data_IF_407812175550
#
_entry.id   IF_407812175550
#
_cell.length_a   1.000
_cell.length_b   1.000
_cell.length_c   1.000
_cell.angle_alpha   90.00
_cell.angle_beta   90.00
_cell.angle_gamma   90.00
#
_symmetry.space_group_name_H-M   'P 1'
#
loop_
_entity.id
_entity.type
_entity.pdbx_description
1 polymer ?
#
# COMPACT_ATOMS: atom_id res chain seq x y z
N UNK A 1 3.30 -11.62 -30.89
CA UNK A 1 3.34 -10.79 -30.13
C UNK A 1 3.58 -10.65 -28.70
N UNK A 2 4.29 -10.05 -28.00
CA UNK A 2 4.41 -10.04 -26.35
C UNK A 2 3.60 -9.34 -25.76
N UNK A 3 3.27 -9.89 -24.62
CA UNK A 3 2.04 -9.40 -23.97
C UNK A 3 3.10 -7.88 -23.32
N UNK A 4 2.26 -6.69 -22.99
CA UNK A 4 2.85 -5.55 -22.62
C UNK A 4 3.33 -6.24 -20.66
N UNK A 5 4.67 -6.09 -20.50
CA UNK A 5 4.84 -6.26 -19.09
C UNK A 5 3.84 -5.05 -17.81
N UNK A 6 3.07 -6.29 -16.78
CA UNK A 6 2.38 -5.98 -16.40
C UNK A 6 2.91 -4.71 -15.25
N UNK A 7 2.65 -3.32 -15.26
CA UNK A 7 3.05 -2.56 -14.13
C UNK A 7 2.07 -2.89 -12.41
N UNK A 8 3.39 -3.30 -11.88
CA UNK A 8 3.17 -3.87 -10.38
C UNK A 8 3.69 -3.71 -8.89
N UNK A 9 3.17 -3.43 -7.80
CA UNK A 9 3.80 -3.05 -7.01
C UNK A 9 3.50 -4.41 -5.84
N UNK A 10 5.00 -5.25 -5.46
CA UNK A 10 4.39 -6.03 -4.11
C UNK A 10 4.44 -5.72 -3.23
N UNK A 11 5.44 -4.96 -2.65
CA UNK A 11 4.91 -4.14 -1.23
C UNK A 11 5.52 -2.50 -1.35
N UNK A 12 5.05 -2.15 -0.04
CA UNK A 12 5.08 -1.36 0.62
C UNK A 12 5.60 -1.02 1.95
N UNK A 13 6.76 -0.31 2.46
CA UNK A 13 7.25 0.00 3.52
C UNK A 13 7.00 1.06 4.02
N UNK A 14 5.89 1.41 4.94
CA UNK A 14 5.38 2.72 5.51
C UNK A 14 5.95 2.90 6.68
N UNK A 15 6.69 4.17 6.73
CA UNK A 15 7.75 4.48 8.02
C UNK A 15 6.87 5.96 8.33
N UNK A 16 6.53 6.00 9.65
CA UNK A 16 6.01 6.96 10.35
C UNK A 16 7.12 7.92 10.99
N UNK A 17 7.20 9.13 10.23
CA UNK A 17 7.97 9.91 10.80
C UNK A 17 7.77 11.54 11.94
N UNK A 18 6.32 11.23 11.88
CA UNK A 18 5.31 11.90 12.63
C UNK A 18 5.81 12.18 13.96
N UNK A 19 5.27 12.64 14.94
CA UNK A 19 5.51 12.71 15.93
C UNK A 19 4.37 11.73 17.06
N UNK A 20 3.29 11.44 16.32
CA UNK A 20 2.25 10.74 16.65
C UNK A 20 2.15 9.60 16.28
N UNK A 21 1.07 8.64 16.58
CA UNK A 21 0.67 7.58 15.60
C UNK A 21 -0.22 7.87 14.21
N UNK A 22 -0.13 7.21 13.33
CA UNK A 22 -0.47 7.11 11.97
C UNK A 22 -1.41 6.03 11.56
N UNK A 23 -2.43 5.82 11.10
CA UNK A 23 -2.84 4.70 10.43
C UNK A 23 -2.84 4.76 9.10
N UNK A 24 -2.40 3.20 8.91
CA UNK A 24 -1.78 3.30 7.09
C UNK A 24 -2.56 2.16 6.80
N UNK A 25 -3.58 2.43 5.55
CA UNK A 25 -4.11 1.57 5.17
C UNK A 25 -4.38 0.93 3.37
N UNK A 26 -3.59 0.06 3.17
CA UNK A 26 -3.13 -0.48 1.78
C UNK A 26 -4.27 -1.17 1.10
N UNK A 27 -4.40 -0.64 -0.36
CA UNK A 27 -5.73 -1.21 -0.77
C UNK A 27 -5.09 -2.31 -2.03
N UNK A 28 -5.47 -3.20 -1.78
CA UNK A 28 -5.11 -4.59 -2.81
C UNK A 28 -5.76 -4.36 -4.37
N UNK A 29 -5.77 -5.04 -5.25
CA UNK A 29 -6.12 -4.94 -6.73
C UNK A 29 -6.60 -6.62 -6.71
N UNK A 30 -8.01 -6.76 -6.38
CA UNK A 30 -8.41 -8.22 -6.67
C UNK A 30 -9.39 -8.45 -8.08
N UNK A 31 -8.31 -8.67 -8.60
CA UNK A 31 -8.80 -8.80 -10.10
C UNK A 31 -10.12 -10.21 -9.99
N UNK A 32 -9.87 -10.92 -8.62
CA UNK A 32 -11.48 -12.08 -9.16
C UNK A 32 -13.16 -11.39 -8.49
N UNK A 33 -13.03 -10.88 -7.86
CA UNK A 33 -14.15 -9.99 -6.84
C UNK A 33 -14.65 -8.46 -7.56
N UNK A 34 -13.25 -7.84 -8.05
CA UNK A 34 -13.50 -6.23 -8.54
C UNK A 34 -13.95 -6.03 -7.21
N UNK A 35 -13.43 -6.36 -5.98
CA UNK A 35 -13.48 -5.96 -4.57
C UNK A 35 -11.73 -5.53 -4.37
N UNK A 36 -12.13 -4.39 -3.53
CA UNK A 36 -10.98 -3.37 -2.70
C UNK A 36 -10.20 -4.39 -1.57
N UNK A 37 -9.30 -5.53 -1.62
CA UNK A 37 -8.80 -5.40 -0.50
C UNK A 37 -8.28 -4.39 0.57
N UNK A 38 -8.49 -4.46 1.81
CA UNK A 38 -7.97 -3.31 2.67
C UNK A 38 -7.21 -4.08 3.83
N UNK A 39 -5.95 -3.65 4.11
CA UNK A 39 -4.66 -3.98 5.31
C UNK A 39 -4.67 -2.54 5.86
N UNK A 40 -5.27 -2.12 6.98
CA UNK A 40 -4.96 -1.32 8.13
C UNK A 40 -3.98 -1.55 9.38
N UNK A 41 -3.10 -1.17 9.28
CA UNK A 41 -2.37 -1.01 10.34
C UNK A 41 -1.92 0.46 11.31
N UNK A 42 -2.07 0.68 12.92
CA UNK A 42 -1.36 1.87 13.50
C UNK A 42 0.16 1.62 13.36
N UNK A 43 0.53 2.63 13.25
CA UNK A 43 1.97 2.73 13.07
C UNK A 43 2.35 3.43 13.95
N UNK A 44 2.95 3.42 15.48
CA UNK A 44 3.58 4.55 16.10
C UNK A 44 4.66 5.29 15.78
N UNK A 45 4.85 6.28 16.27
CA UNK A 45 6.42 7.34 16.02
C UNK A 45 7.60 6.73 15.66
N UNK A 46 8.17 7.21 14.84
CA UNK A 46 9.58 6.76 14.39
C UNK A 46 9.35 4.93 13.73
N UNK A 47 8.46 4.27 14.05
CA UNK A 47 8.26 3.38 13.50
C UNK A 47 7.85 2.96 12.32
N UNK A 48 8.26 1.60 11.24
CA UNK A 48 7.96 1.34 10.21
C UNK A 48 7.22 -0.26 9.97
N UNK A 49 6.45 -0.16 8.58
CA UNK A 49 5.51 -1.44 8.70
C UNK A 49 5.38 -1.56 7.20
N UNK A 50 6.21 -3.03 6.77
CA UNK A 50 6.28 -3.41 5.36
C UNK A 50 4.34 -4.09 5.41
N UNK A 51 3.97 -3.70 4.33
CA UNK A 51 2.99 -4.68 3.85
C UNK A 51 3.26 -4.91 2.05
N UNK A 52 2.79 -6.51 2.17
CA UNK A 52 3.55 -6.84 1.10
C UNK A 52 1.94 -7.58 0.92
N UNK A 53 2.18 -7.86 -0.60
CA UNK A 53 1.66 -8.33 -1.96
C UNK A 53 0.51 -9.50 -1.09
N UNK A 54 -0.88 -9.80 -1.22
CA UNK A 54 -1.72 -10.73 -0.39
C UNK A 54 -1.87 -11.67 -1.67
N UNK A 55 -1.53 -13.32 -1.33
CA UNK A 55 -2.12 -14.58 -2.21
C UNK A 55 -3.84 -14.80 -1.52
N UNK A 56 -4.43 -14.70 -2.90
CA UNK A 56 -5.94 -15.27 -3.03
C UNK A 56 -5.64 -16.30 -3.62
N UNK A 57 -7.24 -17.03 -2.83
CA UNK A 57 -7.54 -18.69 -3.07
C UNK A 57 -8.24 -18.17 -4.59
N UNK A 58 -7.89 -18.71 -5.58
CA UNK A 58 -8.96 -18.93 -6.74
C UNK A 58 -9.52 -20.43 -6.71
N UNK A 59 -9.71 -21.26 -5.98
CA UNK A 59 -10.40 -22.38 -5.83
C UNK A 59 -9.99 -23.23 -6.87
N UNK A 60 -8.35 -23.66 -6.83
CA UNK A 60 -7.51 -24.55 -7.41
C UNK A 60 -6.32 -24.02 -8.20
N UNK A 61 -6.05 -22.79 -7.87
CA UNK A 61 -5.08 -22.02 -8.33
C UNK A 61 -4.47 -20.69 -7.44
N UNK A 62 -3.69 -20.15 -7.38
CA UNK A 62 -3.23 -18.82 -6.37
C UNK A 62 -3.31 -17.79 -7.08
N UNK A 63 -3.40 -16.33 -6.88
CA UNK A 63 -3.35 -15.57 -7.42
C UNK A 63 -2.54 -14.21 -6.88
N UNK A 64 -1.79 -13.67 -7.38
CA UNK A 64 -0.81 -12.39 -6.07
C UNK A 64 -2.04 -11.05 -6.31
N UNK A 65 -2.35 -10.32 -5.29
CA UNK A 65 -2.97 -9.06 -5.20
C UNK A 65 -1.56 -8.14 -5.37
N UNK A 66 -1.77 -7.58 -6.07
CA UNK A 66 -0.23 -6.34 -5.94
C UNK A 66 -1.08 -4.95 -5.36
N UNK A 67 -0.11 -4.16 -4.45
CA UNK A 67 -0.32 -3.19 -3.75
C UNK A 67 -0.96 -2.20 -5.01
N UNK A 68 -2.63 -1.59 -4.86
CA UNK A 68 -3.04 -0.51 -5.65
C UNK A 68 -2.95 0.95 -5.17
N UNK A 69 -3.09 1.02 -4.33
CA UNK A 69 -3.09 2.55 -3.08
C UNK A 69 -2.88 2.33 -1.83
N UNK A 70 -2.11 3.21 -1.74
CA UNK A 70 -2.22 3.67 0.37
C UNK A 70 -2.72 4.69 0.63
N UNK A 71 -3.20 4.97 1.59
CA UNK A 71 -3.99 5.96 2.52
C UNK A 71 -3.85 6.06 3.59
N UNK A 72 -3.16 7.31 4.17
CA UNK A 72 -2.72 7.19 5.87
C UNK A 72 -3.48 8.44 6.12
N UNK A 73 -3.65 8.40 7.61
CA UNK A 73 -4.35 9.39 8.09
C UNK A 73 -3.93 9.37 9.88
N UNK A 74 -3.44 10.74 10.57
CA UNK A 74 -3.72 10.56 12.00
C UNK A 74 -4.89 10.16 13.10
N UNK A 75 -4.39 9.49 13.62
CA UNK A 75 -5.46 9.06 14.71
C UNK A 75 -6.45 10.11 15.55
N UNK A 76 -5.65 11.37 14.98
CA UNK A 76 -6.75 12.69 15.36
C UNK A 76 -8.32 13.03 14.82
N UNK A 77 -8.17 12.14 13.81
CA UNK A 77 -9.41 12.41 12.19
C UNK A 77 -9.68 11.33 12.11
N UNK A 78 -9.91 10.12 12.43
CA UNK A 78 -10.61 9.03 12.24
C UNK A 78 -10.57 9.18 10.52
N UNK A 79 -10.05 9.62 10.12
CA UNK A 79 -10.21 9.26 8.43
C UNK A 79 -10.26 10.39 7.44
N UNK A 80 -10.86 11.67 8.17
CA UNK A 80 -11.69 12.83 8.02
C UNK A 80 -10.21 13.68 7.06
N UNK A 81 -9.45 13.57 6.71
CA UNK A 81 -7.98 14.31 6.38
C UNK A 81 -6.76 13.23 6.08
N UNK A 82 -7.31 12.29 5.24
CA UNK A 82 -6.48 10.56 5.07
C UNK A 82 -6.04 11.07 3.55
N UNK A 83 -4.74 11.24 3.52
CA UNK A 83 -3.87 11.38 2.25
C UNK A 83 -3.52 10.38 1.75
N UNK A 84 -4.22 9.89 0.45
CA UNK A 84 -3.82 9.61 -0.50
C UNK A 84 -2.63 9.42 -1.16
N UNK A 85 -2.41 8.19 -1.37
CA UNK A 85 -1.38 8.39 -2.63
C UNK A 85 -1.47 6.95 -3.55
N UNK A 86 -1.41 7.11 -4.98
CA UNK A 86 -1.32 6.03 -5.69
C UNK A 86 -0.03 5.48 -6.53
N UNK A 87 0.66 4.92 -6.07
CA UNK A 87 2.28 5.20 -6.05
C UNK A 87 2.30 4.44 -8.28
N UNK A 88 2.89 5.51 -8.49
CA UNK A 88 3.06 5.01 -9.99
C UNK A 88 4.34 3.87 -10.53
N UNK A 89 4.03 3.21 -11.03
CA UNK A 89 4.97 2.14 -10.92
C UNK A 89 5.23 1.65 -12.39
N UNK A 90 6.45 1.65 -12.74
CA UNK A 90 6.60 1.02 -14.19
C UNK A 90 7.85 -0.14 -14.62
N UNK A 91 6.61 -1.10 -14.80
CA UNK A 91 7.62 -2.71 -14.57
C UNK A 91 6.98 -3.22 -13.55
N UNK A 92 7.86 -4.67 -13.05
CA UNK A 92 7.43 -4.77 -11.93
C UNK A 92 8.30 -4.14 -10.95
N UNK A 93 7.67 -3.85 -9.80
CA UNK A 93 8.09 -3.28 -8.38
C UNK A 93 8.36 -4.08 -7.30
N UNK A 94 9.53 -4.04 -6.77
CA UNK A 94 9.46 -5.18 -5.59
C UNK A 94 9.32 -4.47 -4.30
N UNK A 95 9.43 -3.20 -4.09
CA UNK A 95 9.30 -2.86 -2.56
C UNK A 95 9.06 -1.17 -3.21
N UNK A 96 8.38 -0.32 -2.43
CA UNK A 96 8.30 1.48 -2.42
C UNK A 96 8.27 1.87 -0.81
N UNK A 97 9.20 2.97 -0.80
CA UNK A 97 9.28 3.22 0.76
C UNK A 97 7.79 4.59 0.65
N UNK A 98 7.38 4.64 1.81
CA UNK A 98 6.33 5.92 1.62
C UNK A 98 6.66 6.17 3.29
N UNK A 99 6.72 7.50 3.41
CA UNK A 99 6.71 8.53 4.76
C UNK A 99 5.56 9.17 4.96
N UNK A 100 4.98 9.01 6.20
CA UNK A 100 4.07 9.78 6.60
C UNK A 100 4.88 10.72 7.86
N UNK A 101 4.34 11.74 7.27
CA UNK A 101 5.05 12.99 8.28
C UNK A 101 4.02 14.41 8.08
N UNK A 102 4.94 15.10 7.74
CA UNK A 102 3.93 16.92 6.84
C UNK A 102 3.69 16.50 5.68
N UNK A 103 3.61 14.77 5.42
CA UNK A 103 2.83 14.91 3.88
C UNK A 103 3.02 13.56 3.48
N UNK A 104 2.27 12.75 3.06
CA UNK A 104 2.61 11.39 2.14
C UNK A 104 3.67 11.74 1.15
N UNK A 105 4.53 10.75 1.13
CA UNK A 105 5.66 10.84 -0.04
C UNK A 105 5.94 9.99 -0.23
N UNK A 106 6.32 8.95 -2.01
CA UNK A 106 6.30 8.03 -2.03
C UNK A 106 7.82 7.67 -2.78
N UNK A 107 8.51 6.98 -2.15
CA UNK A 107 9.99 7.24 -3.12
C UNK A 107 9.89 5.73 -3.65
N UNK A 108 10.00 4.81 -4.64
CA UNK A 108 10.94 4.06 -5.34
C UNK A 108 12.85 3.64 -5.26
N UNK A 109 12.33 2.35 -4.04
CA UNK A 109 13.67 2.23 -3.78
C UNK A 109 14.50 1.10 -5.08
#
# INVERSE_FOLDING_TARGET
MRAPTPNVLHAVNVSNTSQSAVFATVHYDDHKDKQVLTETQEIAPGQSHSFGSKMLDMGGWQAVAPVKQITAGTTADHGSHASKLTPTVHGIVKEVQCHIGEGLTLNQA
#
